data_IF_349350346774
#
_entry.id   IF_349350346774
#
_cell.length_a   1.000
_cell.length_b   1.000
_cell.length_c   1.000
_cell.angle_alpha   90.00
_cell.angle_beta   90.00
_cell.angle_gamma   90.00
#
_symmetry.space_group_name_H-M   'P 1'
#
loop_
_entity.id
_entity.type
_entity.pdbx_description
1 polymer ?
#
# COMPACT_ATOMS: atom_id res chain seq x y z
N UNK A 1 1.91 11.90 13.29
CA UNK A 1 0.81 12.85 13.17
C UNK A 1 1.00 13.24 14.62
N UNK A 2 1.32 12.75 15.64
CA UNK A 2 1.51 13.42 17.26
C UNK A 2 2.68 15.18 17.21
N UNK A 3 3.33 14.63 16.66
CA UNK A 3 4.71 15.34 16.94
C UNK A 3 4.14 16.88 15.73
N UNK A 4 3.69 16.04 14.52
CA UNK A 4 2.90 17.50 13.60
C UNK A 4 2.44 18.16 14.30
N UNK A 5 1.12 18.01 15.05
CA UNK A 5 -0.18 18.52 16.23
C UNK A 5 0.55 19.39 17.06
N UNK A 6 2.04 18.71 17.42
CA UNK A 6 2.85 19.76 18.48
C UNK A 6 3.61 21.24 17.92
N UNK A 7 3.81 20.61 16.60
CA UNK A 7 4.59 21.50 15.26
C UNK A 7 3.36 22.73 15.22
N UNK A 8 2.08 22.52 15.31
CA UNK A 8 1.17 23.19 14.54
C UNK A 8 0.45 23.94 15.79
N UNK A 9 0.53 24.01 17.34
CA UNK A 9 0.55 24.14 18.24
C UNK A 9 1.73 25.05 18.57
N UNK A 10 2.51 25.21 18.33
CA UNK A 10 3.51 26.20 18.46
C UNK A 10 3.85 27.16 17.78
N UNK A 11 3.12 26.40 16.47
CA UNK A 11 3.26 27.91 15.47
C UNK A 11 2.08 28.61 15.35
N UNK A 12 0.92 28.40 15.85
CA UNK A 12 -0.61 29.23 16.51
C UNK A 12 -0.43 29.49 17.66
N UNK A 13 0.59 29.50 18.31
CA UNK A 13 0.36 29.68 20.18
C UNK A 13 1.59 31.61 20.14
N UNK A 14 2.11 31.68 18.58
CA UNK A 14 2.88 32.57 18.67
C UNK A 14 1.80 34.22 18.40
N UNK A 15 2.34 35.30 18.83
CA UNK A 15 1.80 36.38 18.63
C UNK A 15 1.77 37.07 17.10
N UNK A 16 1.58 36.20 15.98
CA UNK A 16 0.95 36.51 14.84
C UNK A 16 0.18 34.68 14.23
N UNK A 17 -0.92 35.16 13.75
CA UNK A 17 -1.69 34.44 13.21
C UNK A 17 -1.67 34.09 12.09
N UNK A 18 -1.63 32.40 11.93
CA UNK A 18 -1.20 31.85 10.77
C UNK A 18 -2.33 32.78 9.34
N UNK A 19 -1.83 33.00 8.03
CA UNK A 19 -2.66 33.40 7.31
C UNK A 19 -3.78 32.52 6.79
N UNK A 20 -3.53 31.31 7.02
CA UNK A 20 -4.33 29.79 6.51
C UNK A 20 -5.12 29.71 8.25
N UNK A 21 -6.25 28.20 7.52
CA UNK A 21 -6.48 27.41 8.45
C UNK A 21 -6.53 26.63 8.52
N UNK A 22 -6.14 25.24 9.04
CA UNK A 22 -6.05 23.90 9.04
C UNK A 22 -6.62 22.98 9.21
N UNK A 23 -7.10 22.25 7.82
CA UNK A 23 -8.41 21.09 8.38
C UNK A 23 -7.25 19.80 8.38
N UNK A 24 -6.83 19.27 9.49
CA UNK A 24 -6.54 17.70 9.88
C UNK A 24 -7.61 16.28 10.17
N UNK A 25 -7.32 15.56 9.41
CA UNK A 25 -8.17 14.12 9.26
C UNK A 25 -6.89 13.15 10.01
N UNK A 26 -7.71 12.43 11.18
CA UNK A 26 -7.16 11.25 11.50
C UNK A 26 -8.15 10.30 12.11
N UNK A 27 -7.72 9.00 11.88
CA UNK A 27 -8.18 8.00 12.60
C UNK A 27 -8.34 8.15 14.18
N UNK A 28 -9.54 7.26 14.82
CA UNK A 28 -8.93 7.67 16.60
C UNK A 28 -8.17 6.83 16.76
N UNK A 29 -6.67 7.24 16.81
CA UNK A 29 -5.67 6.72 17.64
C UNK A 29 -5.52 7.38 19.16
N UNK A 30 -5.28 6.69 19.82
CA UNK A 30 -5.21 6.96 21.37
C UNK A 30 -3.95 7.73 21.49
N UNK A 31 -3.07 7.90 20.95
CA UNK A 31 -1.80 8.75 20.80
C UNK A 31 -1.97 10.18 20.59
N UNK A 32 -2.92 10.05 19.42
CA UNK A 32 -3.94 11.52 18.96
C UNK A 32 -4.87 11.70 20.04
N UNK A 33 -5.89 11.04 20.30
CA UNK A 33 -6.97 11.33 21.65
C UNK A 33 -6.31 12.25 22.15
N UNK A 34 -5.32 11.43 23.41
CA UNK A 34 -4.92 11.97 24.47
C UNK A 34 -4.02 13.24 24.05
N UNK A 35 -3.71 13.69 23.03
CA UNK A 35 -3.11 15.00 22.50
C UNK A 35 -4.56 16.42 22.31
N UNK A 36 -5.54 15.89 21.59
CA UNK A 36 -6.29 16.57 21.64
C UNK A 36 -7.35 16.85 22.87
N UNK A 37 -7.26 16.04 23.61
CA UNK A 37 -8.14 16.10 25.29
C UNK A 37 -6.74 16.84 26.12
N UNK A 38 -5.78 17.51 25.67
CA UNK A 38 -5.20 18.06 26.37
C UNK A 38 -5.24 19.47 26.52
N UNK A 39 -5.42 20.34 27.43
CA UNK A 39 -6.02 21.55 28.04
C UNK A 39 -5.13 22.37 27.10
N UNK A 40 -3.80 22.27 27.26
CA UNK A 40 -2.66 23.45 26.30
C UNK A 40 -3.36 23.38 24.85
N UNK A 41 -4.17 22.44 24.01
CA UNK A 41 -4.23 22.46 22.98
C UNK A 41 -5.99 23.25 22.61
N UNK A 42 -6.93 22.56 23.55
CA UNK A 42 -8.10 23.00 23.51
C UNK A 42 -7.94 24.63 22.98
N UNK A 43 -7.00 25.42 23.40
CA UNK A 43 -7.53 26.84 22.69
C UNK A 43 -7.19 27.47 21.65
N UNK A 44 -6.66 26.15 20.79
CA UNK A 44 -6.88 26.39 19.23
C UNK A 44 -6.79 25.47 18.39
N UNK A 45 -7.29 24.43 18.88
CA UNK A 45 -7.72 22.93 17.89
C UNK A 45 -8.95 23.24 18.57
N UNK A 46 -9.97 23.17 17.16
CA UNK A 46 -11.22 22.67 17.00
C UNK A 46 -11.46 20.95 17.19
N UNK A 47 -11.83 20.04 17.98
CA UNK A 47 -11.83 18.58 17.56
C UNK A 47 -13.44 18.20 17.22
N UNK A 48 -13.65 18.13 15.98
CA UNK A 48 -14.80 17.34 15.66
C UNK A 48 -14.77 15.92 15.96
N UNK A 49 -15.67 14.96 16.74
CA UNK A 49 -15.47 13.50 17.04
C UNK A 49 -16.34 12.94 16.23
N UNK A 50 -15.96 12.49 15.34
CA UNK A 50 -16.58 11.59 14.13
C UNK A 50 -17.43 10.26 14.44
N UNK A 51 -16.75 9.73 16.13
CA UNK A 51 -16.40 8.15 16.21
C UNK A 51 -17.94 7.90 16.47
N UNK A 52 -19.23 9.08 16.66
CA UNK A 52 -20.76 8.56 17.52
C UNK A 52 -21.36 9.43 16.42
N UNK A 53 -20.68 9.77 14.86
CA UNK A 53 -21.51 10.11 13.73
C UNK A 53 -22.74 9.05 13.35
N UNK A 54 -23.79 9.31 12.99
CA UNK A 54 -24.26 8.27 12.99
C UNK A 54 -24.81 9.09 11.26
N UNK A 55 -23.84 8.32 9.96
CA UNK A 55 -23.82 8.17 9.06
C UNK A 55 -24.95 7.16 8.36
N UNK A 56 -25.55 6.91 9.03
CA UNK A 56 -26.51 5.56 8.61
C UNK A 56 -27.73 6.73 7.19
N UNK A 57 -28.03 7.83 7.58
CA UNK A 57 -28.92 8.42 6.57
C UNK A 57 -28.45 8.83 5.53
N UNK A 58 -27.14 9.08 5.62
CA UNK A 58 -25.65 9.60 4.29
C UNK A 58 -25.97 8.28 3.61
N UNK A 59 -25.65 7.15 4.03
CA UNK A 59 -25.37 5.61 3.34
C UNK A 59 -26.98 5.32 2.87
N UNK A 60 -28.16 5.56 3.25
CA UNK A 60 -29.34 5.52 2.22
C UNK A 60 -29.21 5.81 1.17
N UNK A 61 -28.95 7.58 1.34
CA UNK A 61 -28.91 8.40 0.06
C UNK A 61 -27.36 8.00 -0.98
N UNK A 62 -26.65 7.43 -0.43
CA UNK A 62 -25.67 6.98 -1.20
C UNK A 62 -26.01 5.82 -2.09
N UNK A 63 -26.68 4.55 -0.86
CA UNK A 63 -27.30 3.43 -1.88
C UNK A 63 -28.10 4.01 -2.94
N UNK A 64 -29.46 4.97 -2.57
CA UNK A 64 -30.12 4.75 -3.26
C UNK A 64 -30.15 5.10 -4.70
N UNK A 65 -28.98 6.80 -4.62
CA UNK A 65 -28.12 6.74 -5.66
C UNK A 65 -27.38 5.42 -6.86
N UNK A 66 -26.39 4.97 -5.84
CA UNK A 66 -25.95 4.33 -6.52
C UNK A 66 -26.24 2.94 -7.22
N UNK A 67 -27.21 2.38 -6.44
CA UNK A 67 -27.63 1.46 -7.00
C UNK A 67 -28.89 1.82 -8.54
N UNK A 68 -29.16 3.10 -8.01
CA UNK A 68 -30.34 3.24 -9.67
C UNK A 68 -29.00 3.30 -10.81
N UNK A 69 -28.18 4.14 -10.08
CA UNK A 69 -27.09 4.38 -11.37
C UNK A 69 -26.41 2.68 -11.70
N UNK A 70 -26.05 1.72 -11.03
CA UNK A 70 -25.96 0.66 -11.57
C UNK A 70 -27.18 -0.02 -12.36
N UNK A 71 -28.18 -0.48 -11.70
CA UNK A 71 -29.61 -0.35 -12.64
C UNK A 71 -29.37 0.05 -14.10
N UNK A 72 -29.06 1.47 -14.11
CA UNK A 72 -29.24 2.51 -15.55
C UNK A 72 -27.87 1.98 -16.47
N UNK A 73 -27.12 1.66 -15.61
CA UNK A 73 -25.50 1.44 -16.46
C UNK A 73 -25.88 0.20 -17.30
N UNK A 74 -26.56 -1.19 -16.48
CA UNK A 74 -27.01 -2.25 -16.97
C UNK A 74 -27.91 -2.86 -17.54
N UNK A 75 -28.84 -2.14 -17.87
CA UNK A 75 -30.32 -2.20 -18.41
C UNK A 75 -30.95 -3.32 -19.37
N UNK A 76 -29.63 -4.32 -20.06
CA UNK A 76 -29.55 -5.44 -20.84
C UNK A 76 -29.87 -6.15 -19.90
N UNK A 77 -29.31 -6.32 -18.91
CA UNK A 77 -29.08 -7.34 -17.81
C UNK A 77 -29.91 -7.26 -16.55
N UNK A 78 -31.01 -6.10 -16.20
CA UNK A 78 -31.46 -5.67 -15.20
C UNK A 78 -32.98 -5.64 -15.93
N UNK A 79 -33.70 -5.93 -17.04
CA UNK A 79 -34.61 -5.61 -17.69
C UNK A 79 -35.68 -6.23 -17.24
N UNK A 80 -35.58 -7.73 -16.89
CA UNK A 80 -36.25 -8.20 -15.67
C UNK A 80 -36.72 -8.11 -14.51
N UNK A 81 -35.53 -7.45 -13.99
CA UNK A 81 -35.61 -6.88 -12.50
C UNK A 81 -36.77 -5.75 -12.45
N UNK A 82 -37.44 -5.63 -11.10
CA UNK A 82 -38.64 -4.85 -11.28
C UNK A 82 -37.75 -3.55 -10.55
N UNK A 83 -38.15 -2.21 -10.38
CA UNK A 83 -37.72 -0.81 -9.32
C UNK A 83 -38.70 -0.67 -9.11
N UNK A 84 -38.13 -0.02 -7.35
CA UNK A 84 -37.03 -0.07 -7.00
C UNK A 84 -36.39 -1.28 -6.84
N UNK A 85 -34.90 -0.82 -7.11
CA UNK A 85 -33.79 -1.93 -7.16
C UNK A 85 -32.78 -1.61 -6.29
N UNK A 86 -32.16 -1.65 -5.06
CA UNK A 86 -32.51 -3.18 -4.43
C UNK A 86 -34.01 -2.44 -4.27
N UNK A 87 -34.78 -4.02 -3.78
CA UNK A 87 -36.43 -3.65 -2.87
C UNK A 87 -35.59 -3.02 -1.88
N UNK A 88 -37.15 -2.53 -1.03
CA UNK A 88 -36.71 -1.57 0.09
C UNK A 88 -36.38 -2.50 1.41
N UNK A 89 -36.97 -4.07 1.15
CA UNK A 89 -36.65 -4.64 2.28
C UNK A 89 -35.12 -4.84 2.15
N UNK A 90 -34.41 -5.41 0.85
CA UNK A 90 -32.99 -5.56 0.79
C UNK A 90 -32.03 -4.16 1.22
N UNK A 91 -32.69 -3.51 0.87
CA UNK A 91 -31.83 -2.18 1.21
C UNK A 91 -31.81 -1.74 2.99
N UNK A 92 -32.68 -2.38 3.23
CA UNK A 92 -32.57 -2.39 4.66
C UNK A 92 -32.09 -2.89 5.14
N UNK A 93 -31.49 -4.38 4.87
CA UNK A 93 -30.60 -5.04 5.46
C UNK A 93 -29.39 -4.87 4.80
N UNK A 94 -29.02 -4.30 4.10
CA UNK A 94 -28.03 -3.44 3.52
C UNK A 94 -27.57 -2.49 4.35
N UNK A 95 -28.20 -1.12 4.84
CA UNK A 95 -28.22 -0.35 5.58
C UNK A 95 -27.85 -1.17 7.17
N UNK A 96 -28.52 -2.35 7.21
CA UNK A 96 -27.82 -2.43 8.72
C UNK A 96 -26.74 -3.55 8.93
N UNK A 97 -26.13 -4.15 7.35
CA UNK A 97 -24.84 -4.46 7.49
C UNK A 97 -23.74 -3.83 7.63
N UNK A 98 -24.31 -2.13 6.73
CA UNK A 98 -22.93 -1.35 6.39
C UNK A 98 -22.95 -0.31 7.66
N UNK A 99 -24.29 0.19 9.06
CA UNK A 99 -24.06 0.80 9.94
C UNK A 99 -23.40 1.90 9.31
N UNK A 100 -22.83 2.45 10.13
CA UNK A 100 -22.32 3.96 9.90
C UNK A 100 -21.08 3.88 9.41
N UNK A 101 -20.75 2.78 8.29
CA UNK A 101 -19.17 2.71 7.88
C UNK A 101 -20.01 2.82 6.58
N UNK A 102 -19.13 3.76 5.86
CA UNK A 102 -18.79 4.44 4.25
C UNK A 102 -18.11 3.80 3.49
N UNK A 103 -17.03 3.12 4.25
CA UNK A 103 -16.27 2.26 3.61
C UNK A 103 -16.59 1.13 2.75
N UNK A 104 -17.45 0.63 4.36
CA UNK A 104 -18.09 -1.01 4.06
C UNK A 104 -19.12 -0.18 2.70
N UNK A 105 -20.01 0.62 2.92
CA UNK A 105 -21.04 1.26 2.28
C UNK A 105 -20.47 1.34 1.10
N UNK A 106 -19.51 1.38 0.36
CA UNK A 106 -18.83 1.84 -1.00
C UNK A 106 -18.32 0.54 -1.21
N UNK A 107 -17.84 -0.16 -0.51
CA UNK A 107 -17.07 -1.55 -1.18
C UNK A 107 -18.18 -2.54 -1.37
N UNK A 108 -19.30 -2.44 -0.99
CA UNK A 108 -20.43 -2.85 -1.23
C UNK A 108 -21.14 -2.56 -2.80
N UNK A 109 -21.38 -1.32 -2.42
CA UNK A 109 -21.57 -0.59 -4.09
C UNK A 109 -20.26 -1.52 -5.19
N UNK A 110 -19.09 -1.21 -4.98
CA UNK A 110 -18.30 -1.49 -6.33
C UNK A 110 -18.14 -3.32 -5.98
N UNK A 111 -18.58 -3.48 -5.27
CA UNK A 111 -18.88 -5.31 -5.15
C UNK A 111 -20.29 -5.66 -5.76
N UNK A 112 -20.86 -5.39 -5.72
CA UNK A 112 -22.36 -5.25 -6.90
C UNK A 112 -22.18 -4.98 -8.41
N UNK A 113 -21.67 -3.26 -8.30
CA UNK A 113 -21.75 -2.80 -9.73
C UNK A 113 -20.67 -3.32 -10.50
N UNK A 114 -19.30 -3.87 -9.68
CA UNK A 114 -18.25 -4.64 -10.72
C UNK A 114 -18.74 -6.36 -11.00
N UNK A 115 -19.55 -6.88 -11.03
CA UNK A 115 -19.98 -8.18 -11.27
C UNK A 115 -20.93 -7.71 -13.03
N UNK A 116 -20.26 -9.13 -13.72
CA UNK A 116 -21.47 -8.53 -15.07
C UNK A 116 -22.80 -9.13 -14.71
N UNK A 117 -23.10 -9.48 -13.33
CA UNK A 117 -24.75 -9.79 -13.48
C UNK A 117 -25.36 -9.24 -11.90
N UNK A 118 -25.38 -7.62 -12.18
CA UNK A 118 -25.25 -7.23 -10.08
C UNK A 118 -26.30 -7.78 -9.71
N UNK A 119 -27.94 -8.35 -10.09
CA UNK A 119 -28.71 -8.51 -9.43
C UNK A 119 -28.55 -10.21 -8.35
N UNK A 120 -27.76 -10.76 -9.18
CA UNK A 120 -26.96 -12.06 -8.75
C UNK A 120 -25.64 -11.66 -8.38
N UNK A 121 -24.85 -10.72 -7.71
CA UNK A 121 -24.02 -10.28 -6.64
C UNK A 121 -24.83 -9.70 -5.92
N UNK A 122 -25.70 -8.90 -5.57
CA UNK A 122 -26.56 -8.42 -4.59
C UNK A 122 -27.38 -10.12 -3.91
N UNK A 123 -28.19 -10.61 -4.89
CA UNK A 123 -28.33 -11.57 -3.87
C UNK A 123 -27.22 -12.42 -3.22
N UNK A 124 -26.20 -12.95 -3.67
CA UNK A 124 -25.24 -13.75 -3.42
C UNK A 124 -24.49 -12.79 -1.62
N UNK A 125 -24.43 -11.37 -2.01
CA UNK A 125 -23.83 -10.57 -1.06
C UNK A 125 -25.10 -10.72 0.61
N UNK A 126 -26.53 -10.62 -0.34
CA UNK A 126 -27.67 -10.75 1.34
C UNK A 126 -27.51 -12.22 1.77
N UNK A 127 -27.53 -13.05 0.50
CA UNK A 127 -27.30 -14.65 1.55
C UNK A 127 -26.00 -15.03 1.98
N UNK A 128 -24.73 -13.84 1.93
CA UNK A 128 -23.62 -14.69 2.49
C UNK A 128 -23.39 -14.43 3.86
N UNK A 129 -24.46 -13.75 4.94
CA UNK A 129 -24.67 -13.52 6.10
C UNK A 129 -23.19 -12.02 6.47
N UNK A 130 -22.38 -12.06 5.27
CA UNK A 130 -21.34 -10.76 6.04
C UNK A 130 -21.79 -9.20 6.56
N UNK A 131 -20.94 -9.74 7.43
CA UNK A 131 -21.13 -8.27 8.26
C UNK A 131 -19.81 -7.56 8.52
N UNK A 132 -19.33 -6.62 7.97
CA UNK A 132 -17.85 -5.89 8.20
C UNK A 132 -17.45 -5.83 7.22
N UNK A 133 -15.98 -5.09 6.99
CA UNK A 133 -15.40 -5.57 5.79
C UNK A 133 -14.56 -6.78 6.03
N UNK A 134 -14.09 -7.44 6.56
CA UNK A 134 -13.07 -8.61 6.55
C UNK A 134 -14.08 -9.74 6.10
N UNK A 135 -15.40 -10.19 6.32
CA UNK A 135 -15.82 -11.08 5.18
C UNK A 135 -15.92 -10.82 3.60
N UNK A 136 -16.07 -9.32 4.04
CA UNK A 136 -16.76 -8.67 2.99
C UNK A 136 -15.28 -8.92 1.56
N UNK A 137 -14.11 -8.79 2.30
CA UNK A 137 -12.54 -8.76 1.49
C UNK A 137 -12.28 -10.44 1.08
N UNK A 138 -12.34 -10.79 2.30
CA UNK A 138 -12.42 -13.08 1.93
C UNK A 138 -13.13 -13.42 0.85
N UNK A 139 -14.33 -12.29 0.86
CA UNK A 139 -15.33 -13.11 -0.33
C UNK A 139 -14.98 -12.16 -1.61
N UNK A 140 -14.76 -10.59 -1.56
CA UNK A 140 -13.69 -10.73 -2.82
C UNK A 140 -12.50 -11.27 -3.37
N UNK A 141 -11.78 -11.91 -2.32
CA UNK A 141 -10.79 -12.36 -2.60
C UNK A 141 -10.34 -14.34 -2.88
N UNK A 142 -11.13 -14.72 -2.20
CA UNK A 142 -12.18 -16.25 -2.56
C UNK A 142 -12.65 -16.08 -4.11
N UNK A 143 -12.30 -15.07 -4.41
CA UNK A 143 -13.37 -14.95 -6.73
C UNK A 143 -12.10 -15.08 -7.08
N UNK A 144 -11.00 -14.58 -6.95
CA UNK A 144 -9.75 -13.87 -7.39
C UNK A 144 -8.92 -15.38 -7.81
N UNK A 145 -8.00 -14.99 -9.07
CA UNK A 145 -7.53 -16.16 -9.71
C UNK A 145 -6.30 -16.91 -8.41
N UNK A 146 -6.26 -16.50 -7.27
CA UNK A 146 -5.07 -17.49 -6.76
C UNK A 146 -3.82 -17.93 -6.81
N UNK A 147 -3.02 -17.19 -8.27
CA UNK A 147 -1.99 -17.65 -8.96
C UNK A 147 -0.99 -16.95 -8.24
N UNK A 148 0.50 -17.65 -8.21
CA UNK A 148 1.40 -17.09 -7.74
C UNK A 148 1.74 -15.14 -7.94
N UNK A 149 1.56 -14.64 -9.51
CA UNK A 149 1.23 -13.71 -9.81
C UNK A 149 0.57 -12.95 -9.32
N UNK A 150 -0.43 -12.78 -8.80
CA UNK A 150 -2.05 -12.35 -8.47
C UNK A 150 -1.01 -11.71 -6.52
N UNK A 151 -0.70 -13.16 -6.05
CA UNK A 151 -0.02 -13.00 -4.26
C UNK A 151 0.97 -12.11 -4.91
N UNK A 152 1.92 -11.79 -5.90
CA UNK A 152 3.22 -11.00 -5.67
C UNK A 152 2.54 -9.85 -5.81
N UNK A 153 1.52 -9.21 -7.38
CA UNK A 153 1.26 -8.48 -7.53
C UNK A 153 0.48 -7.21 -6.54
N UNK A 154 -0.04 -8.22 -5.43
CA UNK A 154 -1.01 -7.52 -4.26
C UNK A 154 0.24 -7.43 -2.96
N UNK A 155 0.65 -8.57 -3.06
CA UNK A 155 1.96 -8.05 -2.32
C UNK A 155 2.66 -6.73 -2.00
N UNK A 156 3.15 -5.90 -3.41
CA UNK A 156 3.85 -5.28 -4.09
C UNK A 156 2.81 -3.89 -3.74
N UNK A 157 1.71 -4.10 -4.15
CA UNK A 157 0.77 -3.02 -4.18
C UNK A 157 0.34 -2.45 -2.47
N UNK A 158 0.63 -3.67 -1.71
CA UNK A 158 0.48 -3.62 -0.46
C UNK A 158 1.60 -2.95 0.61
N UNK A 159 2.55 -3.32 0.14
CA UNK A 159 4.16 -2.66 0.64
C UNK A 159 4.44 -1.99 0.61
N UNK A 160 3.87 -1.15 -0.71
CA UNK A 160 4.85 0.11 -1.48
C UNK A 160 3.72 1.30 -0.85
N UNK A 161 5.30 1.96 -0.65
CA UNK A 161 4.91 3.43 0.45
C UNK A 161 3.73 3.91 -0.48
N UNK A 162 3.95 4.54 -1.61
CA UNK A 162 3.05 5.20 -2.75
C UNK A 162 2.38 4.40 -3.76
N UNK A 163 1.30 4.57 -4.32
CA UNK A 163 0.56 4.02 -5.14
C UNK A 163 1.77 4.20 -6.73
N UNK A 164 1.34 2.87 -7.02
CA UNK A 164 2.14 2.60 -8.85
C UNK A 164 1.23 2.70 -9.85
N UNK A 165 1.71 2.77 -10.94
CA UNK A 165 0.77 2.41 -12.26
C UNK A 165 1.41 0.08 -12.30
N UNK A 166 0.21 0.55 -13.77
CA UNK A 166 0.61 -0.86 -14.29
C UNK A 166 1.68 -1.41 -14.81
N UNK A 167 2.14 -0.16 -16.01
CA UNK A 167 3.15 -0.09 -16.51
C UNK A 167 4.72 -0.42 -15.56
N UNK A 168 4.55 0.80 -14.26
CA UNK A 168 5.75 0.54 -13.04
C UNK A 168 5.67 -0.66 -12.08
N UNK A 169 4.45 -1.17 -12.33
CA UNK A 169 4.57 -2.57 -11.47
C UNK A 169 4.99 -4.34 -12.46
N UNK A 170 4.65 -4.05 -13.88
CA UNK A 170 4.61 -4.98 -14.73
C UNK A 170 6.51 -5.08 -14.71
N UNK A 171 7.17 -3.70 -15.21
CA UNK A 171 8.18 -3.52 -14.97
C UNK A 171 9.23 -3.76 -13.74
N UNK A 172 9.20 -3.52 -13.03
CA UNK A 172 9.40 -3.68 -11.53
C UNK A 172 9.10 -5.29 -11.49
N UNK A 173 8.10 -6.32 -11.17
CA UNK A 173 8.36 -7.61 -11.18
C UNK A 173 8.15 -8.48 -12.23
N UNK A 174 9.05 -7.95 -13.51
CA UNK A 174 8.82 -8.88 -14.71
C UNK A 174 7.73 -9.73 -15.20
N UNK A 175 6.27 -8.83 -15.35
CA UNK A 175 5.56 -9.38 -15.99
C UNK A 175 5.13 -8.62 -17.17
N UNK A 176 4.29 -9.15 -17.62
CA UNK A 176 3.62 -8.53 -18.82
C UNK A 176 2.40 -7.25 -18.14
N UNK A 177 1.93 -5.96 -19.05
CA UNK A 177 0.94 -5.18 -18.18
C UNK A 177 -0.06 -5.57 -18.58
N UNK A 178 -0.70 -6.64 -19.36
CA UNK A 178 -1.84 -7.71 -19.66
C UNK A 178 -2.22 -8.10 -18.40
N UNK A 179 -1.13 -9.31 -18.29
CA UNK A 179 -1.08 -10.20 -17.07
C UNK A 179 -1.12 -9.30 -15.64
N UNK A 180 -1.06 -8.07 -15.56
CA UNK A 180 -1.06 -7.20 -13.98
C UNK A 180 -2.43 -7.10 -14.07
N UNK A 181 -2.65 -6.99 -14.93
CA UNK A 181 -4.53 -5.83 -15.72
C UNK A 181 -5.43 -7.26 -15.34
N UNK A 182 -5.21 -8.38 -16.01
CA UNK A 182 -6.12 -9.61 -15.54
C UNK A 182 -5.75 -10.02 -14.23
N UNK A 183 -4.78 -9.79 -13.44
CA UNK A 183 -5.05 -10.49 -11.98
C UNK A 183 -5.51 -9.24 -11.29
N UNK A 184 -5.57 -8.40 -11.52
CA UNK A 184 -6.20 -7.08 -11.02
C UNK A 184 -7.44 -6.92 -10.41
N UNK A 185 -8.04 -6.98 -12.25
CA UNK A 185 -9.59 -7.31 -12.64
C UNK A 185 -10.21 -8.68 -11.58
N UNK A 186 -9.67 -9.63 -11.21
CA UNK A 186 -10.43 -10.05 -10.21
C UNK A 186 -10.67 -9.69 -9.11
N UNK A 187 -9.95 -8.49 -8.66
CA UNK A 187 -10.05 -7.64 -7.28
C UNK A 187 -10.30 -6.29 -7.19
N UNK A 188 -10.89 -6.07 -8.52
CA UNK A 188 -11.48 -4.36 -8.89
C UNK A 188 -12.59 -4.01 -7.85
N UNK A 189 -13.31 -5.09 -6.90
CA UNK A 189 -14.43 -4.00 -6.39
C UNK A 189 -13.76 -3.53 -5.26
N UNK A 190 -12.31 -4.05 -4.59
CA UNK A 190 -11.64 -3.10 -3.71
C UNK A 190 -10.14 -2.44 -3.90
N UNK A 191 -9.96 -2.17 -5.31
CA UNK A 191 -8.52 -2.11 -5.86
C UNK A 191 -9.52 -1.30 -6.90
N UNK A 192 -8.71 0.01 -7.13
CA UNK A 192 -9.09 0.64 -8.39
C UNK A 192 -8.12 0.33 -9.46
N UNK A 193 -8.35 -0.21 -10.56
CA UNK A 193 -7.63 -0.27 -11.68
C UNK A 193 -7.72 0.95 -12.68
N UNK A 194 -7.29 1.69 -13.10
CA UNK A 194 -7.09 2.36 -14.13
C UNK A 194 -7.53 2.07 -15.59
N UNK A 195 -7.61 2.73 -16.41
CA UNK A 195 -7.69 2.38 -17.73
C UNK A 195 -7.05 2.91 -18.63
N UNK A 196 -5.77 3.53 -17.56
CA UNK A 196 -4.47 3.92 -18.68
C UNK A 196 -3.35 3.64 -17.54
N UNK A 197 -2.57 2.57 -18.62
CA UNK A 197 -1.32 1.70 -18.08
C UNK A 197 -0.50 2.38 -17.02
N UNK A 198 -0.28 4.03 -16.98
CA UNK A 198 0.58 4.94 -16.73
C UNK A 198 -0.22 5.38 -15.38
N UNK A 199 -1.51 5.45 -15.52
CA UNK A 199 -2.19 6.13 -14.12
C UNK A 199 -2.05 4.89 -12.63
N UNK A 200 -2.26 5.88 -12.05
CA UNK A 200 -2.04 5.28 -10.50
C UNK A 200 -3.02 4.17 -10.34
N UNK A 201 -2.54 2.94 -9.67
CA UNK A 201 -3.52 1.90 -8.89
C UNK A 201 -3.68 2.32 -7.72
N UNK A 202 -5.00 2.50 -7.04
CA UNK A 202 -5.22 3.14 -5.84
C UNK A 202 -6.39 1.59 -4.94
N UNK A 203 -6.16 1.64 -3.77
CA UNK A 203 -7.13 0.76 -2.92
C UNK A 203 -7.88 2.01 -2.90
N UNK A 204 -9.05 1.14 -2.71
CA UNK A 204 -10.43 2.22 -2.31
C UNK A 204 -10.43 2.46 -0.69
N UNK A 205 -10.29 1.78 -0.17
CA UNK A 205 -9.61 2.31 1.26
C UNK A 205 -8.66 1.70 2.05
N UNK A 206 -8.02 1.81 3.22
CA UNK A 206 -6.29 2.02 3.64
C UNK A 206 -6.71 0.41 4.51
N UNK A 207 -8.03 0.62 4.75
CA UNK A 207 -8.78 -0.99 6.01
C UNK A 207 -8.42 -2.35 5.36
N UNK A 208 -8.07 -2.14 3.48
CA UNK A 208 -7.50 -2.77 3.47
C UNK A 208 -6.29 -3.94 3.20
N UNK A 209 -5.66 -2.77 3.26
CA UNK A 209 -3.73 -3.38 3.40
C UNK A 209 -4.00 -3.25 5.46
N UNK A 210 -4.81 -3.08 5.86
CA UNK A 210 -5.01 -2.96 7.73
C UNK A 210 -5.35 -4.86 7.52
N UNK A 211 -5.79 -5.34 6.38
CA UNK A 211 -6.49 -6.30 6.51
C UNK A 211 -5.52 -7.61 6.22
N UNK A 212 -5.37 -7.53 5.39
CA UNK A 212 -3.96 -8.20 4.50
C UNK A 212 -2.89 -7.78 5.43
N UNK A 213 -2.54 -7.11 5.98
CA UNK A 213 -0.89 -7.23 6.52
C UNK A 213 -1.13 -7.71 8.57
N UNK A 214 -2.44 -8.22 8.51
CA UNK A 214 -3.05 -8.59 10.28
C UNK A 214 -3.40 -10.07 9.75
N UNK A 215 -2.05 -11.24 10.09
CA UNK A 215 -2.66 -12.84 9.88
C UNK A 215 -3.83 -13.35 10.36
N UNK A 216 -4.44 -12.55 12.20
CA UNK A 216 -5.20 -13.29 12.87
C UNK A 216 -6.73 -12.68 12.01
N UNK A 217 -6.95 -11.87 11.11
CA UNK A 217 -8.02 -11.32 10.47
C UNK A 217 -8.19 -11.67 9.06
N UNK A 218 -6.74 -11.77 8.22
CA UNK A 218 -6.77 -11.89 6.84
C UNK A 218 -6.26 -13.85 6.41
N UNK A 219 -6.25 -14.27 7.49
CA UNK A 219 -6.31 -16.37 7.54
C UNK A 219 -5.35 -16.16 6.24
N UNK A 220 -5.28 -17.16 5.59
CA UNK A 220 -4.83 -17.75 4.10
C UNK A 220 -4.58 -16.51 3.40
N UNK A 221 -5.17 -15.58 3.04
CA UNK A 221 -4.65 -14.16 2.21
C UNK A 221 -4.02 -13.30 2.83
N UNK A 222 -2.94 -13.95 4.42
CA UNK A 222 -1.93 -12.61 5.04
C UNK A 222 -1.10 -12.42 4.66
N UNK A 223 -0.38 -11.43 3.61
CA UNK A 223 0.51 -10.83 3.22
C UNK A 223 1.75 -10.67 4.35
N UNK A 224 2.53 -11.32 4.24
CA UNK A 224 3.98 -11.50 5.66
C UNK A 224 4.73 -9.90 5.06
N UNK A 225 4.50 -9.31 5.69
CA UNK A 225 4.90 -7.62 5.42
C UNK A 225 6.76 -7.64 5.22
N UNK A 226 7.47 -8.48 6.38
CA UNK A 226 8.75 -8.52 6.16
C UNK A 226 9.49 -9.52 5.42
N UNK A 227 8.39 -10.79 5.07
CA UNK A 227 8.78 -11.63 3.68
C UNK A 227 8.80 -10.74 2.34
N UNK A 228 7.40 -9.72 2.45
CA UNK A 228 7.37 -9.18 0.65
C UNK A 228 8.26 -7.70 0.81
N UNK A 229 8.68 -7.31 1.97
CA UNK A 229 10.12 -6.39 1.31
C UNK A 229 11.53 -7.13 0.99
N UNK A 230 11.56 -8.27 1.83
CA UNK A 230 12.55 -9.24 1.13
C UNK A 230 12.07 -9.59 -0.48
N UNK A 231 11.29 -9.80 -1.10
CA UNK A 231 10.88 -10.07 -2.68
C UNK A 231 10.80 -8.75 -3.04
N UNK A 232 10.89 -7.51 -2.86
CA UNK A 232 10.84 -6.23 -3.32
C UNK A 232 12.28 -5.58 -3.51
N UNK A 233 13.22 -5.97 -2.46
CA UNK A 233 14.60 -5.95 -2.52
C UNK A 233 15.46 -6.58 -3.39
N UNK A 234 14.87 -7.84 -3.87
CA UNK A 234 15.10 -8.52 -4.98
C UNK A 234 14.66 -8.21 -6.36
N UNK A 235 13.35 -7.50 -6.46
CA UNK A 235 12.96 -7.57 -7.60
C UNK A 235 13.70 -5.47 -7.89
N UNK A 236 14.09 -5.18 -7.23
CA UNK A 236 14.84 -3.93 -6.86
C UNK A 236 15.96 -3.99 -7.56
N UNK A 237 16.68 -5.23 -7.21
CA UNK A 237 18.12 -5.70 -7.67
C UNK A 237 18.29 -6.48 -8.88
N UNK A 238 17.41 -6.85 -9.23
CA UNK A 238 17.29 -7.70 -10.42
C UNK A 238 16.80 -6.66 -11.37
N UNK A 239 16.17 -5.93 -11.31
CA UNK A 239 15.76 -4.72 -12.10
C UNK A 239 17.31 -3.78 -12.45
N UNK A 240 18.08 -3.49 -11.58
CA UNK A 240 19.33 -2.64 -11.70
C UNK A 240 20.62 -3.69 -12.23
N UNK A 241 20.44 -5.08 -12.15
CA UNK A 241 21.39 -5.60 -12.63
C UNK A 241 20.62 -6.08 -14.42
N UNK A 242 20.00 -6.64 -14.56
CA UNK A 242 18.99 -6.78 -16.07
C UNK A 242 19.32 -5.54 -16.66
N UNK A 243 18.87 -4.22 -16.27
CA UNK A 243 18.67 -3.13 -17.05
C UNK A 243 19.90 -2.08 -16.68
N UNK A 244 20.41 -2.12 -17.32
CA UNK A 244 22.30 -1.33 -17.38
C UNK A 244 22.04 0.48 -17.86
N UNK A 245 21.72 0.95 -17.56
CA UNK A 245 21.35 2.39 -17.70
C UNK A 245 22.85 3.18 -18.10
N UNK A 246 22.53 4.36 -18.25
CA UNK A 246 23.68 5.26 -18.64
C UNK A 246 24.31 5.85 -16.90
N UNK A 247 22.91 5.75 -16.03
CA UNK A 247 22.68 6.12 -14.95
C UNK A 247 21.51 5.73 -14.59
N UNK A 248 20.96 5.65 -13.25
CA UNK A 248 19.95 4.71 -12.72
C UNK A 248 18.80 5.80 -12.70
N UNK A 249 18.69 6.87 -13.52
CA UNK A 249 17.23 7.38 -13.33
C UNK A 249 16.48 7.35 -14.40
N UNK A 250 17.20 6.68 -15.66
CA UNK A 250 16.24 6.63 -16.85
C UNK A 250 15.20 5.61 -16.65
N UNK A 251 14.42 6.02 -16.43
CA UNK A 251 12.96 5.46 -16.08
C UNK A 251 12.13 5.54 -14.19
N UNK A 252 11.26 5.63 -13.97
CA UNK A 252 10.55 5.39 -12.34
C UNK A 252 11.15 4.31 -11.86
N UNK A 253 10.71 2.96 -12.68
CA UNK A 253 11.58 1.54 -11.88
C UNK A 253 13.08 1.47 -11.64
N UNK A 254 13.90 2.22 -12.29
CA UNK A 254 15.22 1.76 -12.26
C UNK A 254 15.47 3.03 -11.18
N UNK A 255 15.02 4.55 -11.09
CA UNK A 255 15.07 5.69 -10.16
C UNK A 255 14.55 4.97 -8.62
N UNK A 256 13.33 3.80 -9.05
CA UNK A 256 13.40 3.26 -7.33
C UNK A 256 13.72 2.28 -6.92
N UNK A 257 14.21 1.93 -7.71
CA UNK A 257 15.02 0.22 -7.23
C UNK A 257 16.19 1.00 -6.27
N UNK A 258 16.86 1.88 -7.24
CA UNK A 258 18.51 2.34 -6.97
C UNK A 258 17.90 2.93 -5.24
N UNK A 259 17.00 3.91 -4.94
CA UNK A 259 16.72 4.10 -3.48
C UNK A 259 16.25 3.28 -2.40
N UNK A 260 15.23 2.34 -3.22
CA UNK A 260 14.83 1.74 -2.17
C UNK A 260 15.34 -0.51 -2.04
N UNK A 261 16.08 -0.36 -2.92
CA UNK A 261 16.56 -1.77 -2.37
C UNK A 261 17.10 -1.94 -0.71
N UNK A 262 17.72 -0.94 -0.52
CA UNK A 262 18.83 -0.89 0.62
C UNK A 262 17.43 -1.02 2.01
N UNK A 263 16.39 0.18 1.53
CA UNK A 263 15.52 0.17 2.37
C UNK A 263 14.62 -0.99 2.33
N UNK A 264 13.75 -1.68 1.81
CA UNK A 264 13.24 -3.29 1.48
C UNK A 264 13.74 -4.21 2.54
N UNK A 265 15.33 -4.24 1.90
CA UNK A 265 16.53 -5.35 2.97
C UNK A 265 16.30 -4.49 4.85
N UNK A 266 16.22 -3.42 4.66
CA UNK A 266 16.40 -2.86 6.62
C UNK A 266 14.89 -3.19 7.05
N UNK A 267 13.82 -3.07 6.29
CA UNK A 267 12.50 -3.14 6.77
C UNK A 267 12.29 -4.29 6.79
N UNK A 268 12.33 -5.42 6.20
CA UNK A 268 12.07 -6.50 6.18
C UNK A 268 12.94 -6.93 7.66
N UNK A 269 14.55 -7.02 7.60
CA UNK A 269 15.06 -7.35 9.36
C UNK A 269 14.52 -6.51 10.59
N UNK A 270 14.11 -4.99 9.89
CA UNK A 270 13.90 -4.94 11.40
C UNK A 270 11.97 -5.36 12.04
N UNK A 271 11.63 -5.79 11.21
CA UNK A 271 10.00 -6.23 11.41
C UNK A 271 10.14 -8.07 11.94
N UNK A 272 10.90 -8.64 10.94
CA UNK A 272 11.12 -9.95 11.38
C UNK A 272 12.62 -10.23 12.39
N UNK A 273 13.31 -9.84 12.48
CA UNK A 273 14.43 -9.46 13.43
C UNK A 273 15.06 -10.14 12.45
N UNK A 274 16.20 -10.79 13.00
CA UNK A 274 17.90 -11.36 12.49
C UNK A 274 17.39 -12.63 11.55
N UNK A 275 16.13 -13.27 11.60
CA UNK A 275 15.52 -14.06 10.81
C UNK A 275 15.65 -14.09 9.19
N UNK A 276 16.65 -14.52 8.60
CA UNK A 276 15.91 -14.34 7.28
C UNK A 276 16.04 -15.77 6.50
N UNK A 277 15.51 -15.93 5.53
CA UNK A 277 15.24 -17.30 4.90
C UNK A 277 16.69 -17.21 4.05
N UNK A 278 17.20 -18.88 4.15
CA UNK A 278 18.38 -18.97 3.53
C UNK A 278 18.57 -19.23 1.93
N UNK A 279 17.11 -19.20 1.00
CA UNK A 279 17.27 -18.60 -0.59
C UNK A 279 16.78 -17.44 -0.51
N UNK A 280 16.61 -16.72 0.25
CA UNK A 280 16.50 -15.32 0.23
C UNK A 280 17.68 -14.38 0.23
N UNK A 281 18.61 -15.08 1.14
CA UNK A 281 19.60 -14.11 1.79
C UNK A 281 20.69 -14.66 0.82
N UNK A 282 20.57 -16.20 -0.06
CA UNK A 282 21.60 -16.40 -1.04
C UNK A 282 21.12 -15.64 -2.30
N UNK A 283 19.79 -15.03 -2.20
CA UNK A 283 19.31 -14.34 -3.72
C UNK A 283 19.80 -12.95 -3.45
N UNK A 284 19.89 -12.37 -2.21
CA UNK A 284 20.19 -11.05 -1.94
C UNK A 284 21.94 -10.70 -2.28
N UNK A 285 22.40 -12.38 -1.67
CA UNK A 285 24.05 -12.33 -1.84
C UNK A 285 24.73 -12.20 -3.18
N UNK A 286 23.72 -12.82 -4.03
CA UNK A 286 24.27 -12.80 -4.96
C UNK A 286 23.84 -11.81 -6.14
N UNK A 287 22.67 -11.19 -5.97
CA UNK A 287 22.34 -9.96 -7.14
C UNK A 287 22.76 -8.77 -6.13
N UNK A 288 24.02 -8.77 -5.03
CA UNK A 288 24.47 -7.39 -4.34
C UNK A 288 25.60 -7.73 -4.94
N UNK A 289 26.02 -8.87 -5.46
CA UNK A 289 27.45 -8.61 -5.55
C UNK A 289 27.49 -8.58 -7.75
N UNK A 290 26.44 -9.19 -7.66
CA UNK A 290 26.45 -8.81 -9.48
C UNK A 290 26.16 -7.22 -9.59
N UNK A 291 25.31 -6.60 -8.76
CA UNK A 291 25.09 -5.18 -9.31
C UNK A 291 26.59 -4.45 -8.83
N UNK A 292 27.46 -5.07 -7.96
CA UNK A 292 28.67 -4.50 -7.59
C UNK A 292 29.52 -4.61 -8.61
N UNK A 293 29.82 -5.81 -9.19
CA UNK A 293 30.55 -6.17 -10.42
C UNK A 293 30.41 -5.67 -11.56
N UNK A 294 29.26 -5.45 -12.12
CA UNK A 294 28.84 -5.46 -13.26
C UNK A 294 28.29 -3.82 -13.32
N UNK A 295 27.53 -3.13 -12.42
CA UNK A 295 26.73 -2.10 -12.25
C UNK A 295 27.94 -1.04 -11.72
N UNK A 296 29.24 -1.35 -10.55
CA UNK A 296 29.60 -0.94 -10.02
C UNK A 296 30.21 0.90 -10.20
N UNK A 297 30.37 1.12 -11.62
CA UNK A 297 30.31 2.12 -12.13
C UNK A 297 29.45 3.19 -12.38
N UNK A 298 28.65 2.51 -12.60
CA UNK A 298 27.25 3.60 -12.84
C UNK A 298 26.83 3.71 -11.59
N UNK A 299 26.67 3.10 -10.65
CA UNK A 299 26.47 3.08 -9.35
C UNK A 299 27.23 4.32 -8.53
N UNK A 300 28.36 4.45 -9.12
CA UNK A 300 29.22 5.26 -8.30
C UNK A 300 28.74 6.99 -9.33
N UNK A 301 28.97 6.62 -10.89
CA UNK A 301 28.48 7.96 -11.58
C UNK A 301 27.00 8.40 -10.77
N UNK A 302 25.98 7.64 -10.53
CA UNK A 302 24.77 8.06 -10.33
C UNK A 302 25.05 8.44 -8.67
N UNK A 303 25.63 7.79 -7.98
CA UNK A 303 25.86 8.29 -6.17
C UNK A 303 26.55 9.62 -6.00
N UNK A 304 27.57 10.16 -7.06
CA UNK A 304 27.88 11.17 -7.77
C UNK A 304 27.33 12.49 -7.97
N UNK A 305 26.00 12.36 -8.33
CA UNK A 305 24.94 13.59 -8.75
C UNK A 305 23.94 13.03 -8.54
N UNK A 306 23.45 12.52 -7.02
CA UNK A 306 22.35 12.88 -6.12
C UNK A 306 22.84 13.59 -5.05
N UNK A 307 21.54 14.10 -4.66
CA UNK A 307 21.54 15.22 -3.80
C UNK A 307 22.74 14.59 -2.25
N UNK A 308 22.55 15.60 -1.32
CA UNK A 308 23.53 14.61 -0.16
C UNK A 308 22.37 14.45 0.82
N UNK A 309 21.21 14.47 1.06
CA UNK A 309 20.34 14.31 1.90
C UNK A 309 19.75 12.81 0.92
N UNK A 310 19.71 12.97 0.20
CA UNK A 310 18.91 11.62 -0.75
C UNK A 310 20.36 10.38 -0.30
N UNK A 311 21.90 10.73 -0.78
CA UNK A 311 22.59 10.09 -0.43
C UNK A 311 22.81 9.58 0.73
N UNK A 312 22.96 10.24 2.09
CA UNK A 312 23.04 10.14 3.23
C UNK A 312 21.32 9.06 4.06
N UNK A 313 20.06 9.13 3.43
CA UNK A 313 19.12 8.11 3.30
C UNK A 313 19.67 6.73 2.85
N UNK A 314 20.03 7.12 1.90
CA UNK A 314 20.83 5.07 1.63
C UNK A 314 21.15 4.88 1.94
N UNK A 315 23.00 5.51 2.78
CA UNK A 315 23.83 5.16 3.79
C UNK A 315 22.95 5.00 4.90
N UNK A 316 22.28 5.28 5.43
CA UNK A 316 21.12 4.97 7.08
C UNK A 316 20.97 3.62 6.55
N UNK A 317 20.40 3.57 5.91
CA UNK A 317 19.33 2.07 5.64
C UNK A 317 20.44 0.59 5.56
N UNK A 318 21.66 0.93 4.29
CA UNK A 318 23.27 0.15 4.51
C UNK A 318 23.52 0.43 6.37
N UNK A 319 24.04 1.36 6.53
CA UNK A 319 24.51 1.33 8.13
C UNK A 319 23.57 0.88 9.10
N UNK A 320 22.31 1.02 8.47
CA UNK A 320 21.55 -0.45 9.97
C UNK A 320 21.34 -1.30 9.80
N UNK A 321 21.48 -1.46 8.57
CA UNK A 321 20.53 -2.67 7.98
C UNK A 321 22.15 -3.92 8.46
N UNK A 322 23.65 -3.53 8.13
CA UNK A 322 24.38 -3.93 8.84
C UNK A 322 24.32 -4.29 10.31
N UNK A 323 24.01 -2.71 11.14
CA UNK A 323 24.16 -3.11 12.60
C UNK A 323 23.05 -4.11 12.78
N UNK A 324 22.09 -4.66 12.23
CA UNK A 324 20.52 -5.67 12.14
C UNK A 324 21.52 -7.28 12.02
N UNK A 325 22.51 -7.19 10.93
CA UNK A 325 23.18 -7.94 10.26
C UNK A 325 24.30 -8.63 10.91
N UNK A 326 24.22 -8.05 12.46
CA UNK A 326 25.73 -8.68 13.22
C UNK A 326 25.17 -9.84 14.02
N UNK A 327 23.85 -10.31 14.26
CA UNK A 327 23.24 -11.37 15.41
C UNK A 327 23.30 -12.61 14.61
N UNK A 328 23.87 -13.17 13.31
CA UNK A 328 23.31 -14.30 13.03
C UNK A 328 24.12 -14.42 12.10
N UNK A 329 24.92 -16.00 11.86
CA UNK A 329 25.80 -16.23 11.06
C UNK A 329 25.48 -16.52 9.34
N UNK A 330 23.88 -16.59 9.32
CA UNK A 330 23.70 -16.67 7.56
C UNK A 330 24.10 -15.13 7.06
N UNK A 331 23.75 -14.23 7.73
CA UNK A 331 23.78 -12.53 7.21
C UNK A 331 25.37 -12.34 7.23
N UNK A 332 26.36 -12.69 7.62
CA UNK A 332 28.28 -12.57 7.68
C UNK A 332 28.06 -11.95 6.08
N UNK A 333 28.09 -12.55 5.07
CA UNK A 333 27.93 -11.66 4.04
C UNK A 333 27.11 -10.74 3.52
N UNK A 334 25.82 -10.63 3.60
CA UNK A 334 25.26 -10.01 3.68
C UNK A 334 26.06 -8.22 4.68
N UNK A 335 26.68 -8.45 5.56
CA UNK A 335 27.10 -7.63 6.22
C UNK A 335 28.41 -7.30 5.65
N UNK A 336 29.25 -8.00 5.19
CA UNK A 336 30.47 -7.91 3.97
C UNK A 336 30.37 -7.28 3.50
N UNK A 337 29.02 -7.21 2.14
CA UNK A 337 28.42 -6.28 1.46
C UNK A 337 28.52 -5.15 1.42
N UNK A 338 27.15 -5.07 2.44
CA UNK A 338 26.66 -3.57 3.13
C UNK A 338 28.34 -3.10 3.65
N UNK A 339 28.83 -3.30 3.94
CA UNK A 339 30.56 -2.78 4.61
C UNK A 339 31.25 -2.38 3.25
N UNK A 340 31.39 -3.31 2.22
CA UNK A 340 31.62 -2.99 0.56
C UNK A 340 31.12 -1.65 0.10
N UNK A 341 29.77 -1.37 0.32
CA UNK A 341 29.20 -0.30 -0.13
C UNK A 341 28.94 0.46 0.59
N UNK A 342 29.54 0.99 1.71
CA UNK A 342 29.80 2.11 2.39
C UNK A 342 31.20 2.28 2.03
N UNK A 343 32.03 1.80 1.73
CA UNK A 343 33.53 2.03 1.75
C UNK A 343 33.43 2.69 0.33
N UNK A 344 32.67 2.06 -0.67
CA UNK A 344 32.37 2.58 -1.77
C UNK A 344 32.22 3.65 -1.98
N UNK A 345 30.89 4.09 -1.35
CA UNK A 345 30.49 5.49 -0.65
C UNK A 345 31.58 6.68 -0.39
N UNK A 346 32.10 6.24 0.70
CA UNK A 346 33.13 7.23 2.02
C UNK A 346 34.55 7.64 1.03
N UNK A 347 34.76 6.76 0.22
CA UNK A 347 36.57 6.46 0.01
C UNK A 347 36.92 7.61 -1.06
N UNK A 348 35.82 8.19 -1.46
CA UNK A 348 35.84 9.36 -2.65
C UNK A 348 34.84 10.39 -2.31
N UNK A 349 34.88 10.73 -1.12
CA UNK A 349 33.72 12.32 -0.43
C UNK A 349 34.89 13.36 -0.33
N UNK A 350 36.07 12.55 -0.42
CA UNK A 350 37.68 13.39 -0.08
C UNK A 350 38.69 13.53 -1.00
N UNK A 351 38.18 13.67 -2.55
CA UNK A 351 39.23 13.75 -3.67
C UNK A 351 38.44 14.75 -4.81
#
# INVERSE_FOLDING_TARGET
MAAFIDVLINASSGKSHLPFRILLTSRVEEHIRKRFDDPATQSTLYHLDLANYDARLDIQVYFEKQFNHIYDQNLRMMQRISKPWPSSKDLTVLLNKAGSSFAFATTLIQFVGGYPKPHKALQKLLESGVNGLDPLYEQVLSSASGTADFHQILGTIIILEDNKSITFLGSLLHLQNEDVVCELLGVQSIINVPGNDDELIMLYHTSLRDFLTIKSRSKEYFIDPPLQHFHLAIHCLKHLVEYPSKDFFEGDVANYAFFNWSHHIFSGLQMQGSRVDERIATSLVTLIKNLLTSQGKTWNNTMLTIKHDEKAQILSYVRDGKILFQKSIVTKNLTKLFQQVIDFCEVRVYN
#
